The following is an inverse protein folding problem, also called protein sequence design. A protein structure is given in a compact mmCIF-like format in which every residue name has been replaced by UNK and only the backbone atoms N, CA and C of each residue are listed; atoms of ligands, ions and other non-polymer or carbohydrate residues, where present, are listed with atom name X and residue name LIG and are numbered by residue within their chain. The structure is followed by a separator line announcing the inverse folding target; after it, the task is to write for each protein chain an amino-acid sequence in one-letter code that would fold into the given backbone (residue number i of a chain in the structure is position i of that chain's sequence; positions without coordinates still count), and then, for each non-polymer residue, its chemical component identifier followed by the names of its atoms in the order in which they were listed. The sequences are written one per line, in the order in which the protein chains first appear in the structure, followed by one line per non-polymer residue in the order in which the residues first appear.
data_IF_481403214338
#
_entry.id   IF_481403214338
#
_cell.length_a   1.000
_cell.length_b   1.000
_cell.length_c   1.000
_cell.angle_alpha   90.00
_cell.angle_beta   90.00
_cell.angle_gamma   90.00
#
_symmetry.space_group_name_H-M   'P 1'
#
loop_
_entity.id
_entity.type
_entity.pdbx_description
1 polymer ?
#
# COMPACT_ATOMS: atom_id res chain seq x y z
N UNK A 1 -14.08 -85.95 20.98
CA UNK A 1 -14.31 -84.95 22.13
C UNK A 1 -15.41 -83.45 21.52
N UNK A 2 -16.06 -83.43 21.98
CA UNK A 2 -17.76 -82.28 21.91
C UNK A 2 -16.76 -80.76 22.08
N UNK A 3 -17.50 -79.78 21.56
CA UNK A 3 -17.97 -78.35 21.66
C UNK A 3 -16.10 -77.50 21.83
N UNK A 4 -16.72 -76.30 21.32
CA UNK A 4 -17.50 -74.99 21.15
C UNK A 4 -16.69 -74.21 20.29
N UNK A 5 -17.86 -73.67 19.13
CA UNK A 5 -17.61 -72.81 18.27
C UNK A 5 -16.88 -71.49 18.86
N UNK A 6 -16.20 -70.46 17.66
CA UNK A 6 -15.86 -69.05 18.05
C UNK A 6 -15.72 -68.56 16.64
N UNK A 7 -16.80 -68.08 16.06
CA UNK A 7 -16.81 -66.95 14.76
C UNK A 7 -16.45 -65.54 14.94
N UNK A 8 -15.25 -65.36 14.69
CA UNK A 8 -14.61 -63.69 14.27
C UNK A 8 -14.19 -63.29 13.21
N UNK A 9 -15.60 -62.49 12.50
CA UNK A 9 -14.70 -61.62 11.62
C UNK A 9 -13.45 -60.95 11.63
N UNK A 10 -12.67 -61.09 10.89
CA UNK A 10 -11.78 -60.02 10.65
C UNK A 10 -12.19 -58.97 10.02
N UNK A 11 -12.47 -58.11 10.35
CA UNK A 11 -13.08 -56.61 9.46
C UNK A 11 -11.51 -55.85 9.16
N UNK A 12 -11.48 -55.47 8.49
CA UNK A 12 -10.18 -55.08 7.97
C UNK A 12 -10.55 -53.38 8.25
N UNK A 13 -9.37 -52.12 9.19
CA UNK A 13 -9.42 -51.00 8.86
C UNK A 13 -8.03 -50.81 8.28
N UNK A 14 -8.13 -50.40 6.56
CA UNK A 14 -8.13 -49.61 6.16
C UNK A 14 -8.13 -47.96 6.27
N UNK A 15 -7.71 -47.86 7.15
CA UNK A 15 -7.61 -46.53 7.88
C UNK A 15 -6.20 -45.63 8.37
N UNK A 16 -5.25 -45.66 7.88
CA UNK A 16 -4.36 -44.72 8.11
C UNK A 16 -3.11 -44.48 6.98
N UNK A 17 -3.46 -43.95 5.90
CA UNK A 17 -3.56 -42.95 4.77
C UNK A 17 -4.36 -41.97 4.36
N UNK A 18 -3.73 -40.39 4.74
CA UNK A 18 -4.79 -39.01 3.91
C UNK A 18 -5.37 -38.42 5.26
N UNK A 19 -4.69 -37.75 6.25
CA UNK A 19 -4.59 -36.59 6.77
C UNK A 19 -3.41 -35.90 7.37
N UNK A 20 -2.75 -35.80 5.91
CA UNK A 20 -2.19 -34.94 5.99
C UNK A 20 -2.39 -33.77 4.84
N UNK A 21 -3.48 -33.42 5.81
CA UNK A 21 -4.38 -31.76 5.32
C UNK A 21 -3.09 -30.58 4.95
N UNK A 22 -2.66 -30.43 3.69
CA UNK A 22 -2.32 -29.42 2.93
C UNK A 22 -2.18 -28.48 4.52
N UNK A 23 -1.19 -27.68 5.14
CA UNK A 23 -1.18 -26.55 5.73
C UNK A 23 -0.05 -25.75 4.59
N UNK A 24 -1.25 -25.23 3.63
CA UNK A 24 -0.85 -24.64 2.58
C UNK A 24 -1.14 -22.91 3.40
N UNK A 25 0.37 -22.79 3.99
CA UNK A 25 0.88 -21.85 4.32
C UNK A 25 1.41 -20.70 3.11
N UNK A 26 -0.13 -19.78 3.42
CA UNK A 26 -0.43 -18.91 2.41
C UNK A 26 0.55 -17.67 2.57
N UNK A 27 1.99 -18.30 2.16
CA UNK A 27 2.63 -17.04 1.77
C UNK A 27 1.72 -15.82 1.11
N UNK A 28 1.53 -15.01 1.15
CA UNK A 28 0.64 -13.73 0.53
C UNK A 28 2.18 -13.36 -0.07
N UNK A 29 2.96 -13.33 -1.30
CA UNK A 29 4.05 -12.63 -1.90
C UNK A 29 3.38 -11.44 -3.24
N UNK A 30 4.16 -10.44 -2.49
CA UNK A 30 3.74 -9.13 -3.48
C UNK A 30 3.96 -9.29 -4.67
N UNK A 31 3.58 -8.77 -5.78
CA UNK A 31 4.47 -8.81 -7.30
C UNK A 31 4.49 -7.48 -7.64
N UNK A 32 4.94 -6.65 -7.61
CA UNK A 32 5.03 -5.40 -8.86
C UNK A 32 5.05 -5.46 -10.41
N UNK A 33 4.73 -4.93 -10.79
CA UNK A 33 4.51 -4.99 -12.93
C UNK A 33 4.03 -3.43 -12.82
N UNK A 34 3.95 -2.75 -14.24
CA UNK A 34 4.03 -1.86 -14.93
C UNK A 34 2.70 -1.91 -16.37
N UNK A 35 1.48 -1.33 -15.64
CA UNK A 35 0.59 -1.35 -16.67
C UNK A 35 0.87 -0.98 -18.14
N UNK A 36 -0.27 -1.44 -19.26
CA UNK A 36 -0.06 -0.18 -20.44
C UNK A 36 0.34 1.00 -20.44
N UNK A 37 0.20 1.95 -19.47
CA UNK A 37 0.04 3.12 -19.74
C UNK A 37 1.24 3.54 -18.61
N UNK A 38 2.45 2.01 -18.63
CA UNK A 38 3.57 2.36 -17.46
C UNK A 38 3.70 2.44 -16.32
N UNK A 39 2.30 2.99 -15.32
CA UNK A 39 1.89 3.27 -14.12
C UNK A 39 2.60 1.64 -13.38
N UNK A 40 2.66 2.10 -11.90
CA UNK A 40 3.33 0.75 -11.10
C UNK A 40 1.77 0.16 -10.74
N UNK A 41 1.69 -1.12 -10.83
CA UNK A 41 0.83 -1.97 -10.29
C UNK A 41 0.69 -3.20 -9.47
N UNK A 42 0.59 -3.15 -8.02
CA UNK A 42 1.10 -4.24 -7.19
C UNK A 42 -0.50 -5.16 -7.41
N UNK A 43 0.01 -6.85 -6.76
CA UNK A 43 -1.12 -7.95 -6.90
C UNK A 43 -0.25 -8.79 -5.94
N UNK A 44 -1.18 -9.61 -5.04
CA UNK A 44 -1.08 -10.68 -4.19
C UNK A 44 -0.65 -12.08 -5.39
N UNK A 45 -1.33 -11.86 -6.78
CA UNK A 45 -0.90 -12.94 -7.70
C UNK A 45 0.05 -12.40 -8.64
N UNK A 46 1.47 -13.07 -9.26
CA UNK A 46 1.70 -12.98 -10.59
C UNK A 46 0.94 -12.63 -11.92
N UNK A 47 1.10 -11.83 -12.65
CA UNK A 47 0.25 -11.50 -13.21
C UNK A 47 1.31 -11.87 -14.94
N UNK A 48 0.41 -13.19 -15.57
CA UNK A 48 0.98 -13.87 -16.97
C UNK A 48 0.93 -12.72 -18.02
N UNK A 49 2.03 -13.17 -18.63
CA UNK A 49 2.76 -12.06 -20.03
C UNK A 49 2.94 -10.62 -19.69
N UNK A 50 3.23 -10.83 -18.28
CA UNK A 50 3.88 -9.04 -18.00
C UNK A 50 5.42 -9.31 -17.12
N UNK A 51 6.49 -8.84 -17.00
CA UNK A 51 7.71 -9.14 -16.27
C UNK A 51 7.57 -8.59 -14.91
N UNK A 52 6.42 -9.56 -14.12
CA UNK A 52 5.76 -9.33 -12.35
C UNK A 52 7.61 -9.80 -11.60
N UNK A 53 8.05 -8.23 -10.72
CA UNK A 53 8.55 -8.40 -9.59
C UNK A 53 8.55 -8.98 -8.32
N UNK A 54 8.63 -9.92 -7.67
CA UNK A 54 8.46 -9.96 -6.24
C UNK A 54 9.24 -9.15 -6.01
N UNK A 55 8.32 -8.48 -4.18
CA UNK A 55 8.92 -7.69 -3.92
C UNK A 55 8.82 -7.81 -2.61
N UNK A 56 8.20 -8.85 -2.07
CA UNK A 56 7.74 -9.12 -0.58
C UNK A 56 7.74 -10.54 -1.15
N UNK A 57 8.76 -11.48 -0.79
CA UNK A 57 8.47 -12.95 0.11
C UNK A 57 8.44 -12.85 1.44
N UNK A 58 7.27 -13.25 2.02
CA UNK A 58 7.45 -13.53 3.44
C UNK A 58 8.48 -14.27 4.16
N UNK A 59 9.35 -13.94 3.87
CA UNK A 59 10.58 -14.65 4.32
C UNK A 59 11.08 -13.69 5.37
N UNK A 60 10.72 -13.09 6.10
CA UNK A 60 11.02 -12.29 7.42
C UNK A 60 11.07 -13.43 8.78
N UNK A 61 11.86 -14.26 8.39
CA UNK A 61 12.09 -15.18 9.34
C UNK A 61 13.92 -14.77 9.72
N UNK A 62 13.15 -13.13 10.42
CA UNK A 62 14.73 -13.09 11.76
C UNK A 62 14.40 -14.09 12.30
N UNK A 63 15.69 -14.55 11.83
CA UNK A 63 17.00 -15.60 12.77
C UNK A 63 17.73 -14.30 13.53
N UNK A 64 16.66 -13.96 14.32
CA UNK A 64 17.37 -12.93 15.80
C UNK A 64 17.77 -14.16 16.64
N UNK A 65 19.66 -14.20 16.48
CA UNK A 65 20.20 -14.38 17.33
C UNK A 65 19.77 -14.54 18.94
N UNK A 66 19.26 -15.06 19.52
CA UNK A 66 19.47 -15.60 20.60
C UNK A 66 18.19 -14.91 21.73
N UNK A 67 17.61 -15.56 22.40
CA UNK A 67 17.12 -14.82 23.82
C UNK A 67 15.73 -14.39 23.93
N UNK A 68 14.72 -15.05 24.13
CA UNK A 68 13.60 -14.32 24.82
C UNK A 68 14.04 -13.09 25.78
N UNK A 69 12.97 -12.33 24.77
CA UNK A 69 12.77 -10.76 25.44
C UNK A 69 11.67 -10.96 26.30
N UNK A 70 12.47 -10.73 27.78
CA UNK A 70 11.31 -11.06 28.72
C UNK A 70 11.10 -9.13 28.85
N UNK A 71 9.45 -9.06 28.08
CA UNK A 71 8.98 -7.97 28.08
C UNK A 71 8.66 -7.48 29.74
N UNK A 72 8.43 -8.62 30.02
CA UNK A 72 8.02 -8.15 32.12
C UNK A 72 8.83 -7.53 32.45
N UNK A 73 10.39 -7.88 32.70
CA UNK A 73 11.55 -7.62 33.27
C UNK A 73 12.16 -6.25 32.75
N UNK A 74 11.91 -6.02 31.22
CA UNK A 74 12.25 -4.66 30.74
C UNK A 74 11.12 -3.62 31.44
N UNK A 75 9.45 -4.00 30.84
CA UNK A 75 8.50 -3.13 31.56
C UNK A 75 8.77 -2.79 33.29
N UNK A 76 8.77 -3.87 33.95
CA UNK A 76 8.75 -3.89 35.85
C UNK A 76 10.04 -2.80 36.02
N UNK A 77 11.36 -2.66 35.24
CA UNK A 77 12.50 -2.08 35.88
C UNK A 77 12.34 -0.66 35.62
N UNK A 78 11.41 -0.11 34.53
CA UNK A 78 10.66 0.74 33.92
C UNK A 78 9.71 1.83 35.23
N UNK A 79 8.98 0.80 35.24
CA UNK A 79 7.86 0.94 35.51
C UNK A 79 7.19 0.51 37.17
N UNK A 80 7.41 0.83 38.46
CA UNK A 80 6.77 0.12 39.48
C UNK A 80 5.63 0.48 39.89
N UNK A 81 4.60 0.65 38.98
CA UNK A 81 3.28 0.57 39.57
C UNK A 81 2.60 -0.73 40.85
N UNK A 82 2.20 -0.35 41.43
CA UNK A 82 1.48 -0.62 42.53
C UNK A 82 -0.18 -1.45 42.31
N UNK A 83 -0.50 -0.36 41.73
CA UNK A 83 -2.12 0.06 41.31
C UNK A 83 -2.52 -1.63 40.46
N UNK A 84 -3.48 -1.94 40.56
CA UNK A 84 -3.80 -3.15 39.92
C UNK A 84 -4.00 -2.44 38.15
N UNK A 85 -4.37 -1.11 37.90
CA UNK A 85 -4.88 -0.67 37.19
C UNK A 85 -4.07 -0.40 36.38
N UNK A 86 -2.85 0.37 36.86
CA UNK A 86 -1.89 0.96 36.35
C UNK A 86 -1.26 -0.35 35.64
N UNK A 87 -0.94 -1.71 36.26
CA UNK A 87 -0.34 -2.65 36.06
C UNK A 87 -0.67 -2.88 34.98
N UNK A 88 -2.14 -2.92 34.58
CA UNK A 88 -2.48 -3.63 33.47
C UNK A 88 -2.25 -2.86 32.15
N UNK A 89 -1.33 -1.30 32.42
CA UNK A 89 -1.25 -0.92 30.80
C UNK A 89 0.32 -1.17 30.71
N UNK A 90 0.82 -2.21 31.21
CA UNK A 90 1.94 -2.91 30.86
C UNK A 90 1.80 -4.04 29.51
N UNK A 91 0.28 -4.54 29.83
CA UNK A 91 0.12 -5.42 28.84
C UNK A 91 -0.63 -4.66 27.88
N UNK A 92 -0.87 -3.42 27.59
CA UNK A 92 -1.65 -2.82 26.56
C UNK A 92 -0.34 -1.94 25.75
N UNK A 93 -0.25 -2.05 23.68
CA UNK A 93 0.69 -2.26 22.99
C UNK A 93 -0.30 -1.38 21.93
N UNK A 94 0.45 -0.58 20.98
CA UNK A 94 0.12 0.24 19.96
C UNK A 94 0.23 -0.93 18.49
N UNK A 95 -0.38 -1.20 17.97
CA UNK A 95 -0.22 -2.20 17.27
C UNK A 95 0.04 -1.47 15.63
N UNK A 96 1.14 -1.37 14.64
CA UNK A 96 0.79 -0.18 13.60
C UNK A 96 0.83 -1.52 12.38
N UNK A 97 0.14 -0.94 11.21
CA UNK A 97 -0.25 -1.44 10.06
C UNK A 97 0.57 -0.11 8.90
N UNK A 98 0.32 -0.44 7.91
CA UNK A 98 0.45 0.29 6.81
C UNK A 98 -0.45 1.50 6.66
N UNK A 99 -1.93 1.27 6.79
CA UNK A 99 -2.69 2.20 6.81
C UNK A 99 -3.45 2.77 8.28
N UNK A 100 -2.62 2.72 9.25
CA UNK A 100 -2.53 3.44 10.86
C UNK A 100 -2.40 2.86 12.12
N UNK A 101 -2.54 2.69 12.76
CA UNK A 101 -2.59 1.94 14.12
C UNK A 101 -3.52 1.88 15.24
N UNK A 102 -3.57 0.76 16.09
CA UNK A 102 -4.61 1.01 16.91
C UNK A 102 -4.13 0.30 18.20
N UNK A 103 -4.94 -0.05 18.84
CA UNK A 103 -4.55 -0.60 20.32
C UNK A 103 -4.47 -2.10 20.45
N UNK A 104 -3.20 -3.05 20.91
CA UNK A 104 -3.78 -4.21 21.17
C UNK A 104 -3.47 -4.54 23.00
N UNK A 105 -3.29 -5.60 23.41
CA UNK A 105 -2.89 -6.39 24.62
C UNK A 105 -2.72 -7.60 24.31
N UNK A 106 -1.76 -8.04 25.28
CA UNK A 106 -1.26 -9.35 25.71
C UNK A 106 -1.90 -9.80 26.63
N UNK A 107 -2.82 -11.16 25.73
CA UNK A 107 -3.63 -12.42 26.94
C UNK A 107 -3.12 -13.28 27.42
N UNK A 108 -2.08 -13.66 27.19
CA UNK A 108 -0.95 -14.66 27.71
C UNK A 108 0.02 -13.93 27.72
N UNK A 109 1.42 -15.29 29.16
CA UNK A 109 2.72 -15.05 29.28
C UNK A 109 3.49 -15.28 27.75
N UNK A 110 2.96 -15.72 27.08
CA UNK A 110 3.85 -15.99 26.02
C UNK A 110 3.23 -15.58 24.56
N UNK A 111 2.86 -14.23 24.70
CA UNK A 111 2.90 -13.19 24.17
C UNK A 111 1.89 -13.25 22.73
N UNK A 112 0.83 -14.13 23.29
CA UNK A 112 -0.17 -13.84 22.31
C UNK A 112 -0.88 -12.44 22.52
N UNK A 113 -1.33 -11.59 21.39
CA UNK A 113 -2.03 -10.38 21.70
C UNK A 113 -3.41 -10.16 20.30
N UNK A 114 -4.33 -10.18 21.54
CA UNK A 114 -5.99 -9.18 20.92
C UNK A 114 -5.48 -7.70 20.69
N UNK A 115 -5.63 -7.63 19.64
CA UNK A 115 -6.20 -6.56 18.78
C UNK A 115 -7.41 -6.43 17.92
N UNK A 116 -7.74 -5.54 17.44
CA UNK A 116 -8.74 -5.19 16.66
C UNK A 116 -8.61 -5.29 15.04
N UNK A 117 -9.63 -6.36 14.36
CA UNK A 117 -9.61 -7.24 13.30
C UNK A 117 -9.29 -5.53 12.00
N UNK A 118 -9.88 -4.78 11.96
CA UNK A 118 -9.40 -3.49 11.30
C UNK A 118 -8.12 -2.87 11.38
N UNK A 119 -7.73 -2.97 12.76
CA UNK A 119 -6.65 -2.55 12.48
C UNK A 119 -4.91 -3.27 11.71
N UNK A 120 -5.18 -4.47 11.51
CA UNK A 120 -4.72 -5.52 10.77
C UNK A 120 -5.02 -6.06 9.49
N UNK A 121 -6.42 -6.16 9.36
CA UNK A 121 -7.40 -5.77 8.03
C UNK A 121 -8.20 -4.93 8.12
N UNK A 122 -7.98 -3.53 7.83
CA UNK A 122 -8.71 -2.12 7.91
C UNK A 122 -9.71 -2.65 6.81
N UNK A 123 -10.69 -2.19 7.04
CA UNK A 123 -11.84 -2.30 5.77
C UNK A 123 -11.84 -1.22 5.43
N UNK A 124 -12.26 -0.78 3.78
CA UNK A 124 -12.21 0.30 3.06
C UNK A 124 -13.42 1.34 4.13
N UNK A 125 -12.74 2.32 4.75
CA UNK A 125 -13.17 2.87 5.54
C UNK A 125 -13.53 4.17 5.11
N UNK A 126 -14.17 5.20 5.79
CA UNK A 126 -14.18 6.80 5.34
C UNK A 126 -12.97 7.54 4.56
N UNK A 127 -12.33 7.09 5.19
CA UNK A 127 -10.57 7.87 4.59
C UNK A 127 -10.39 7.42 3.52
N UNK A 128 -10.56 6.35 3.31
CA UNK A 128 -10.19 5.47 2.11
C UNK A 128 -10.73 5.77 1.14
N UNK A 129 -12.38 6.02 1.68
CA UNK A 129 -13.32 6.04 0.03
C UNK A 129 -12.90 7.63 -0.32
N UNK A 130 -12.81 8.85 0.70
CA UNK A 130 -11.71 10.36 0.44
C UNK A 130 -10.77 9.91 -0.57
N UNK A 131 -9.96 9.29 -0.17
CA UNK A 131 -8.81 9.46 -0.98
C UNK A 131 -8.88 8.83 -2.62
N UNK A 132 -9.68 7.60 -2.70
CA UNK A 132 -9.72 6.83 -3.74
C UNK A 132 -11.00 8.11 -4.52
N UNK A 133 -11.66 8.38 -3.60
CA UNK A 133 -12.15 9.95 -4.81
C UNK A 133 -11.53 11.15 -5.23
N UNK A 134 -10.63 11.41 -4.24
CA UNK A 134 -9.74 12.58 -4.31
C UNK A 134 -8.50 11.88 -5.32
N UNK A 135 -8.09 10.81 -5.66
CA UNK A 135 -7.47 10.18 -6.95
C UNK A 135 -8.26 9.95 -7.96
N UNK A 136 -9.78 9.73 -7.84
CA UNK A 136 -10.54 9.34 -9.19
C UNK A 136 -10.21 11.10 -9.52
N UNK A 137 -10.91 12.25 -8.67
CA UNK A 137 -11.07 13.40 -8.93
C UNK A 137 -9.87 13.87 -9.67
N UNK A 138 -8.50 13.97 -9.17
CA UNK A 138 -7.35 14.34 -9.42
C UNK A 138 -7.21 13.26 -11.27
N UNK A 139 -7.18 12.18 -11.04
CA UNK A 139 -7.44 11.55 -12.43
C UNK A 139 -8.27 12.16 -13.41
N UNK A 140 -9.28 12.83 -13.48
CA UNK A 140 -10.36 13.11 -14.35
C UNK A 140 -9.63 14.80 -14.52
N UNK A 141 -8.84 15.44 -13.44
CA UNK A 141 -8.20 16.75 -14.03
C UNK A 141 -7.33 16.56 -14.57
N UNK A 142 -6.43 16.00 -14.68
CA UNK A 142 -5.27 15.43 -15.75
C UNK A 142 -5.62 15.14 -17.19
N UNK A 143 -6.48 14.21 -17.29
CA UNK A 143 -7.28 13.70 -18.71
C UNK A 143 -7.69 15.18 -18.95
N UNK A 144 -8.30 16.32 -18.86
CA UNK A 144 -8.57 17.09 -19.04
C UNK A 144 -7.18 18.12 -19.29
N UNK A 145 -6.55 18.44 -18.64
CA UNK A 145 -5.44 19.22 -18.43
C UNK A 145 -4.58 18.49 -19.90
N UNK A 146 -4.43 17.36 -20.15
CA UNK A 146 -3.99 16.35 -21.26
C UNK A 146 -4.42 16.69 -22.59
N UNK A 147 -5.88 16.74 -22.35
CA UNK A 147 -6.52 17.30 -23.33
C UNK A 147 -6.64 18.67 -24.36
N UNK A 148 -6.59 19.61 -23.27
CA UNK A 148 -6.10 20.85 -23.39
C UNK A 148 -4.68 21.22 -24.17
N UNK A 149 -3.89 20.81 -23.50
CA UNK A 149 -2.72 20.42 -23.68
C UNK A 149 -1.78 20.42 -25.37
N UNK A 150 -2.96 19.23 -26.02
CA UNK A 150 -3.60 18.40 -27.15
C UNK A 150 -3.88 19.90 -27.84
N UNK A 151 -4.64 20.14 -27.77
CA UNK A 151 -5.48 21.61 -28.20
C UNK A 151 -4.71 23.04 -28.48
N UNK A 152 -3.78 23.35 -27.59
CA UNK A 152 -2.78 24.17 -27.43
C UNK A 152 -1.52 23.99 -28.49
N UNK A 153 -1.13 22.72 -28.45
CA UNK A 153 0.20 22.11 -28.95
C UNK A 153 -0.80 22.39 -30.78
N UNK A 154 -1.90 22.09 -31.12
CA UNK A 154 -2.20 21.85 -32.10
C UNK A 154 -2.35 23.79 -32.99
N UNK A 155 -2.79 24.51 -32.13
CA UNK A 155 -2.91 25.79 -32.19
C UNK A 155 -1.90 26.77 -32.51
N UNK A 156 -0.87 26.08 -31.63
CA UNK A 156 0.85 27.00 -31.77
C UNK A 156 1.32 26.11 -32.74
N UNK A 157 0.83 24.99 -33.87
CA UNK A 157 1.10 24.65 -35.10
C UNK A 157 0.58 25.14 -36.24
N UNK A 158 -0.50 25.60 -36.05
CA UNK A 158 -1.73 26.54 -37.03
C UNK A 158 -0.98 28.11 -37.23
N UNK A 159 -0.76 28.53 -35.39
CA UNK A 159 -0.19 30.05 -35.45
C UNK A 159 1.03 30.01 -36.26
N UNK A 160 2.20 28.94 -36.03
CA UNK A 160 3.61 28.99 -36.58
C UNK A 160 3.36 29.09 -38.20
N UNK A 161 2.14 28.18 -38.62
CA UNK A 161 2.21 28.20 -40.11
C UNK A 161 1.61 29.31 -40.60
N UNK A 162 0.80 30.36 -40.05
CA UNK A 162 0.36 31.39 -40.63
C UNK A 162 1.53 32.59 -39.99
N UNK A 163 2.12 32.33 -39.57
CA UNK A 163 3.66 33.34 -39.44
C UNK A 163 4.50 33.15 -40.55
N UNK A 164 4.95 31.94 -40.97
CA UNK A 164 5.47 31.11 -42.16
C UNK A 164 4.82 32.27 -43.28
N UNK A 165 3.82 31.83 -43.22
CA UNK A 165 2.82 32.02 -44.72
C UNK A 165 2.96 33.79 -44.93
N UNK A 166 2.78 34.34 -43.76
CA UNK A 166 2.93 36.11 -43.60
C UNK A 166 4.55 36.33 -43.99
N UNK A 167 5.24 35.70 -43.40
CA UNK A 167 6.58 35.80 -43.55
C UNK A 167 6.88 35.74 -45.34
N UNK A 168 6.50 34.35 -46.24
CA UNK A 168 6.20 34.64 -47.35
C UNK A 168 5.46 35.92 -48.45
N UNK A 169 4.16 36.13 -47.34
CA UNK A 169 3.59 37.84 -47.71
C UNK A 169 4.55 39.01 -47.82
N UNK A 170 5.10 39.12 -46.83
CA UNK A 170 6.16 40.38 -46.63
C UNK A 170 7.33 40.36 -47.43
N UNK A 171 7.57 39.05 -48.00
CA UNK A 171 8.88 38.56 -48.71
C UNK A 171 8.76 39.36 -50.25
N UNK A 172 7.30 38.82 -50.73
CA UNK A 172 7.34 39.12 -52.28
C UNK A 172 6.48 40.47 -52.37
N UNK A 173 6.86 41.13 -51.33
CA UNK A 173 6.19 42.95 -51.46
C UNK A 173 7.48 43.48 -52.16
N UNK A 174 7.28 44.35 -52.70
CA UNK A 174 8.12 45.47 -53.47
C UNK A 174 8.60 45.92 -52.34
N UNK A 175 9.89 46.67 -52.76
CA UNK A 175 10.27 47.56 -51.48
C UNK A 175 9.94 48.93 -51.48
N UNK A 176 9.86 49.66 -50.12
CA UNK A 176 9.09 50.56 -50.16
C UNK A 176 8.26 50.30 -48.57
N UNK A 177 7.47 51.75 -48.39
CA UNK A 177 6.60 51.40 -47.07
C UNK A 177 5.64 50.16 -46.71
N UNK A 178 5.15 49.69 -47.90
CA UNK A 178 4.29 48.48 -47.49
C UNK A 178 5.21 47.60 -47.10
N UNK A 179 6.43 47.19 -47.76
CA UNK A 179 7.17 46.20 -46.78
C UNK A 179 7.75 45.92 -45.52
N UNK A 180 8.23 47.64 -44.95
CA UNK A 180 7.98 47.71 -43.76
C UNK A 180 7.40 48.27 -42.90
N UNK A 181 6.35 47.98 -43.35
CA UNK A 181 4.88 47.89 -42.57
C UNK A 181 5.04 46.09 -42.44
N UNK A 182 5.02 45.85 -43.38
CA UNK A 182 4.36 43.80 -43.34
C UNK A 182 5.60 43.67 -42.19
N UNK A 183 6.95 43.90 -42.10
CA UNK A 183 8.34 43.19 -41.47
C UNK A 183 7.91 43.94 -39.47
N UNK A 184 6.77 44.76 -39.81
CA UNK A 184 6.67 45.49 -38.40
C UNK A 184 5.87 44.81 -37.83
N UNK A 185 5.07 44.30 -38.72
CA UNK A 185 3.39 43.40 -38.36
C UNK A 185 3.84 42.16 -37.95
N UNK A 186 4.98 41.88 -38.87
CA UNK A 186 5.43 39.91 -38.80
C UNK A 186 6.21 39.92 -37.35
N UNK A 187 7.10 41.07 -37.11
CA UNK A 187 8.14 41.06 -35.89
C UNK A 187 6.86 41.13 -34.63
N UNK A 188 5.89 41.54 -34.39
CA UNK A 188 5.03 41.63 -33.56
C UNK A 188 4.41 40.42 -32.96
N UNK A 189 4.07 39.38 -34.49
CA UNK A 189 3.18 37.96 -34.47
C UNK A 189 4.35 37.32 -33.80
N UNK A 190 5.44 37.41 -34.00
CA UNK A 190 6.41 36.58 -33.47
C UNK A 190 6.66 36.43 -32.49
N UNK A 191 6.59 37.75 -32.09
CA UNK A 191 6.77 37.93 -30.46
C UNK A 191 5.99 37.23 -30.14
N UNK A 192 4.46 37.53 -30.03
CA UNK A 192 3.64 36.80 -29.75
C UNK A 192 3.25 34.90 -29.59
N UNK A 193 3.91 34.95 -30.79
CA UNK A 193 4.13 33.50 -30.91
C UNK A 193 5.10 32.91 -30.14
N UNK A 194 6.30 33.16 -29.70
CA UNK A 194 7.03 33.10 -28.80
C UNK A 194 6.73 32.96 -27.42
N UNK A 195 5.76 33.86 -27.07
CA UNK A 195 5.29 34.12 -25.89
C UNK A 195 4.34 32.84 -25.73
N UNK A 196 3.67 32.72 -26.51
CA UNK A 196 2.41 31.32 -26.25
C UNK A 196 3.10 29.93 -26.21
N UNK A 197 3.96 30.23 -27.20
CA UNK A 197 5.55 28.96 -27.34
C UNK A 197 5.57 28.58 -25.95
N UNK A 198 6.69 29.68 -25.42
CA UNK A 198 7.25 29.96 -23.81
C UNK A 198 6.15 29.21 -22.68
N UNK A 199 4.77 29.89 -22.89
CA UNK A 199 3.78 29.19 -21.48
C UNK A 199 3.19 27.82 -22.30
N UNK A 200 3.02 27.73 -23.69
CA UNK A 200 3.54 26.11 -23.47
C UNK A 200 4.17 25.18 -23.05
N UNK A 201 5.49 25.50 -23.27
CA UNK A 201 6.84 24.51 -22.82
C UNK A 201 6.42 25.00 -21.04
N UNK A 202 6.59 25.73 -20.30
CA UNK A 202 5.92 25.80 -18.72
C UNK A 202 4.85 24.80 -18.74
N UNK A 203 3.87 25.06 -19.51
CA UNK A 203 2.56 24.19 -18.93
C UNK A 203 2.57 23.09 -19.11
N UNK A 204 3.39 21.97 -20.15
CA UNK A 204 3.89 21.45 -20.44
C UNK A 204 4.73 20.62 -19.76
N UNK A 205 5.76 21.46 -19.03
CA UNK A 205 7.00 20.94 -17.86
C UNK A 205 5.89 20.89 -16.64
N UNK A 206 4.80 21.80 -15.62
CA UNK A 206 4.30 21.73 -14.87
C UNK A 206 3.31 20.14 -15.17
N UNK A 207 2.67 20.07 -15.76
CA UNK A 207 1.43 18.77 -16.56
C UNK A 207 2.51 17.37 -16.05
N UNK A 208 3.39 17.41 -16.38
CA UNK A 208 4.66 15.96 -16.46
C UNK A 208 5.27 15.61 -15.09
N UNK A 209 5.10 17.07 -14.03
CA UNK A 209 5.06 17.03 -12.82
C UNK A 209 4.21 16.64 -11.87
N UNK A 210 3.54 17.02 -12.59
CA UNK A 210 1.61 16.60 -11.47
C UNK A 210 1.21 15.15 -12.01
N UNK A 211 1.67 14.94 -13.18
CA UNK A 211 1.56 13.01 -13.83
C UNK A 211 2.17 12.03 -12.94
N UNK A 212 3.67 12.74 -12.66
CA UNK A 212 4.67 11.95 -12.39
C UNK A 212 4.06 12.29 -10.35
N UNK A 213 3.50 13.09 -10.24
CA UNK A 213 2.86 12.98 -8.22
C UNK A 213 1.79 12.25 -8.72
N UNK A 214 1.06 13.09 -9.69
CA UNK A 214 -0.32 11.57 -9.95
C UNK A 214 0.22 10.34 -9.64
N UNK A 215 1.11 9.72 -10.91
CA UNK A 215 1.37 8.15 -10.53
C UNK A 215 1.56 7.57 -9.64
N UNK A 216 2.81 8.54 -8.58
CA UNK A 216 3.24 8.30 -7.03
C UNK A 216 2.43 8.18 -6.23
N UNK A 217 1.11 8.80 -6.29
CA UNK A 217 0.13 8.75 -5.43
C UNK A 217 -0.97 7.82 -5.56
N UNK A 218 -1.15 7.34 -6.79
CA UNK A 218 -1.33 6.19 -7.06
C UNK A 218 -1.09 4.82 -6.72
N UNK A 219 0.44 5.03 -6.82
CA UNK A 219 0.91 3.55 -6.71
C UNK A 219 1.24 3.37 -5.46
N UNK A 220 0.65 4.43 -4.50
CA UNK A 220 1.43 3.62 -3.07
C UNK A 220 0.05 3.78 -2.55
N UNK A 221 -0.73 4.56 -2.90
CA UNK A 221 -2.09 4.09 -2.69
C UNK A 221 -2.44 2.74 -2.54
N UNK A 222 -2.58 1.93 -4.22
CA UNK A 222 -2.91 0.45 -4.56
C UNK A 222 -1.76 0.02 -3.48
N UNK A 223 -0.45 0.36 -3.44
CA UNK A 223 0.45 -0.78 -2.76
C UNK A 223 0.07 -0.73 -1.32
N UNK A 224 -0.47 0.28 -0.66
CA UNK A 224 -0.96 0.12 1.27
C UNK A 224 -1.94 -0.68 0.65
N UNK A 225 -3.07 -0.57 -0.36
CA UNK A 225 -4.15 -1.64 -0.04
C UNK A 225 -3.90 -2.75 -0.68
N UNK A 226 -3.49 -3.18 -1.17
CA UNK A 226 -2.61 -4.67 -1.15
C UNK A 226 -2.43 -5.42 -0.05
N UNK A 227 -0.87 -4.68 0.68
CA UNK A 227 -0.22 -5.05 1.76
C UNK A 227 -1.53 -5.37 3.07
N UNK A 228 -2.06 -4.26 2.83
CA UNK A 228 -3.09 -4.36 3.92
C UNK A 228 -3.56 -5.03 4.05
N UNK A 229 -4.46 -6.10 2.98
CA UNK A 229 -4.94 -7.00 3.11
C UNK A 229 -4.04 -8.56 3.39
N UNK A 230 -3.05 -8.66 3.06
CA UNK A 230 -2.05 -9.54 2.64
C UNK A 230 -1.20 -9.62 4.09
N UNK A 231 -0.58 -8.63 4.51
CA UNK A 231 0.47 -8.36 5.57
C UNK A 231 0.06 -9.73 6.77
N UNK A 232 1.17 -10.63 6.61
CA UNK A 232 1.06 -11.42 7.93
C UNK A 232 2.05 -10.71 9.17
N UNK A 233 2.58 -9.63 9.27
CA UNK A 233 3.80 -9.64 10.39
C UNK A 233 3.53 -8.20 10.68
N UNK A 234 3.05 -7.62 11.83
CA UNK A 234 2.85 -5.97 12.10
C UNK A 234 4.04 -5.71 13.53
N UNK A 235 4.14 -4.17 13.21
CA UNK A 235 4.98 -3.52 14.25
C UNK A 235 4.19 -3.33 15.62
N UNK A 236 4.66 -3.65 16.87
CA UNK A 236 3.76 -3.28 17.88
C UNK A 236 4.84 -2.73 19.10
N UNK A 237 4.38 -1.52 19.40
CA UNK A 237 5.44 -0.74 20.36
C UNK A 237 4.42 -0.89 21.60
N UNK A 238 5.44 -1.25 22.43
CA UNK A 238 5.45 -1.16 24.10
C UNK A 238 5.07 0.09 24.80
N UNK A 239 4.91 -0.06 26.00
CA UNK A 239 4.66 1.15 26.67
C UNK A 239 5.67 2.30 26.99
N UNK A 240 7.11 1.83 27.11
CA UNK A 240 8.36 2.38 27.30
C UNK A 240 8.67 3.15 25.57
N UNK A 241 8.08 2.53 24.32
CA UNK A 241 8.21 2.87 22.82
C UNK A 241 9.28 1.93 22.68
N UNK A 242 9.69 0.82 22.66
CA UNK A 242 10.26 -0.05 22.19
C UNK A 242 9.46 -0.74 21.34
N UNK A 243 9.74 -0.95 19.91
CA UNK A 243 9.53 -1.73 19.19
C UNK A 243 9.70 -3.08 18.89
N UNK A 244 8.96 -3.97 18.85
CA UNK A 244 8.89 -5.61 18.51
C UNK A 244 7.84 -5.91 17.19
N UNK A 245 8.27 -7.47 16.86
CA UNK A 245 7.24 -7.95 15.59
C UNK A 245 6.54 -8.77 15.88
N UNK A 246 5.32 -9.12 15.59
CA UNK A 246 4.26 -10.00 15.99
C UNK A 246 3.86 -10.29 14.78
N UNK A 247 4.06 -11.91 14.63
CA UNK A 247 2.73 -12.11 13.39
C UNK A 247 1.47 -12.58 13.46
N UNK A 248 0.41 -12.42 12.56
CA UNK A 248 -0.61 -12.72 12.53
C UNK A 248 -1.02 -14.20 12.61
N UNK A 249 -1.70 -14.85 13.65
CA UNK A 249 -2.22 -16.26 13.86
C UNK A 249 -3.49 -16.05 13.28
N UNK A 250 -4.74 -15.16 13.77
CA UNK A 250 -5.71 -15.73 13.04
C UNK A 250 -6.89 -14.41 13.15
N UNK A 251 -7.62 -14.21 12.33
CA UNK A 251 -8.77 -13.06 12.35
C UNK A 251 -9.82 -13.93 12.34
N UNK A 252 -10.84 -13.30 13.74
CA UNK A 252 -11.80 -13.91 13.62
C UNK A 252 -12.98 -13.66 12.44
N UNK A 253 -14.05 -14.49 12.03
CA UNK A 253 -14.68 -14.36 11.25
C UNK A 253 -16.04 -13.36 11.25
N UNK A 254 -16.34 -13.42 12.13
CA UNK A 254 -17.37 -12.56 12.77
C UNK A 254 -17.23 -11.42 13.38
N UNK A 255 -16.30 -11.43 14.55
CA UNK A 255 -15.93 -9.96 15.17
C UNK A 255 -14.95 -9.61 14.91
N UNK A 256 -14.55 -8.29 15.00
CA UNK A 256 -13.84 -7.12 14.67
C UNK A 256 -12.22 -7.19 15.72
N UNK A 257 -11.74 -8.72 15.85
CA UNK A 257 -10.68 -9.36 16.26
C UNK A 257 -9.83 -9.47 15.42
N UNK A 258 -8.60 -9.87 16.18
CA UNK A 258 -7.61 -10.67 15.29
C UNK A 258 -6.35 -11.25 16.65
N UNK A 259 -5.70 -12.26 16.58
CA UNK A 259 -4.66 -13.24 16.96
C UNK A 259 -3.55 -12.55 16.91
N UNK A 260 -2.66 -12.16 17.42
CA UNK A 260 -0.88 -11.96 16.94
C UNK A 260 0.05 -12.98 17.61
N UNK A 261 0.95 -13.13 17.34
CA UNK A 261 2.00 -13.58 18.40
C UNK A 261 3.31 -12.94 18.11
N UNK A 262 3.74 -12.24 19.22
CA UNK A 262 5.60 -12.59 19.02
C UNK A 262 5.98 -13.77 19.56
N UNK A 263 6.81 -13.90 19.16
CA UNK A 263 7.80 -15.39 18.79
C UNK A 263 8.85 -15.17 20.11
N UNK A 264 9.30 -16.52 20.73
CA UNK A 264 9.93 -16.44 22.06
C UNK A 264 10.51 -15.30 22.89
N UNK A 265 9.12 -15.13 23.42
CA UNK A 265 8.99 -14.19 24.35
C UNK A 265 8.23 -13.97 25.50
N UNK A 266 8.46 -13.68 26.99
CA UNK A 266 7.52 -13.82 27.76
C UNK A 266 7.10 -12.26 28.55
N UNK A 267 5.75 -11.97 28.40
CA UNK A 267 4.70 -10.63 28.41
C UNK A 267 4.03 -10.38 29.50
N UNK A 268 3.51 -9.40 29.91
CA UNK A 268 3.11 -8.67 31.16
C UNK A 268 1.61 -8.83 30.36
N UNK A 269 0.69 -9.73 30.87
CA UNK A 269 -1.14 -10.00 30.22
C UNK A 269 -1.90 -9.84 31.42
N UNK A 270 -3.22 -9.18 30.35
CA UNK A 270 -4.04 -9.16 31.48
C UNK A 270 -4.81 -10.21 31.74
N UNK A 271 -4.92 -10.33 33.38
CA UNK A 271 -5.67 -10.95 33.64
C UNK A 271 -7.12 -10.79 33.80
N UNK A 272 -8.10 -11.98 33.90
CA UNK A 272 -9.75 -11.39 34.37
C UNK A 272 -9.27 -11.79 36.36
N UNK A 273 -10.15 -11.39 36.54
CA UNK A 273 -10.36 -11.45 38.03
C UNK A 273 -11.52 -11.92 38.22
N UNK A 274 -11.53 -12.84 38.49
CA UNK A 274 -12.76 -13.60 38.89
C UNK A 274 -13.59 -13.37 40.05
N UNK A 275 -14.82 -12.70 39.95
CA UNK A 275 -15.25 -12.30 41.29
C UNK A 275 -15.71 -13.95 41.79
N UNK A 276 -15.43 -14.33 43.18
CA UNK A 276 -15.27 -15.06 43.88
C UNK A 276 -16.55 -14.50 44.92
#
# INVERSE_FOLDING_TARGET
MKIKKSLSFFIIPTGLLCLLTFNSICSADIYKYKDEEGRWQFSDKPKKGVNSKLIHADNGGFAGNGKISDITSLLTKKYQFTDPVQKATMAVVTVKSKLGAGSGFFVTKDCYLVTNKHVVRPAKGKQWDMTQAKIKQNALMLKRSKLQMSQQKERLAINKQKLEDFLLYAEGLSSGRAKDLAYREYALFEQQYQQDLQQFNEAQLRLNRDEKKFNQQQSDFNFSSVISNVAQSFEVVLKDNTTIRAKLIKVASTDDLALLKVDQCQAPYLKMHSKS
#
